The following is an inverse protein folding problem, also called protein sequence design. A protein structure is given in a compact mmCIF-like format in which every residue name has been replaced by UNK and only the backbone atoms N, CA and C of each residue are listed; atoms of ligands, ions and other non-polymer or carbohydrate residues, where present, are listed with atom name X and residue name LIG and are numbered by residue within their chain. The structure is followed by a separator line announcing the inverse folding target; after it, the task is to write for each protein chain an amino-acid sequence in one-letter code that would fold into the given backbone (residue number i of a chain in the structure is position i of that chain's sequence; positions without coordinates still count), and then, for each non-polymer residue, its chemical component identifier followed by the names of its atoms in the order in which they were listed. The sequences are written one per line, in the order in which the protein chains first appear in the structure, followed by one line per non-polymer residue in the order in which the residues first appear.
data_IF_889871259182
#
_entry.id   IF_889871259182
#
_cell.length_a   1.000
_cell.length_b   1.000
_cell.length_c   1.000
_cell.angle_alpha   90.00
_cell.angle_beta   90.00
_cell.angle_gamma   90.00
#
_symmetry.space_group_name_H-M   'P 1'
#
loop_
_entity.id
_entity.type
_entity.pdbx_description
1 polymer ?
#
# COMPACT_ATOMS: atom_id res chain seq x y z
N UNK A 1 -7.23 1.39 4.12
CA UNK A 1 -6.50 0.28 3.34
C UNK A 1 -5.58 1.37 2.30
N UNK A 2 -6.14 1.92 1.37
CA UNK A 2 -5.35 2.82 0.18
C UNK A 2 -4.53 3.69 1.24
N UNK A 3 -5.16 4.88 2.22
CA UNK A 3 -4.74 5.24 3.32
C UNK A 3 -3.11 4.86 3.90
N UNK A 4 -3.02 3.87 4.30
CA UNK A 4 -1.74 2.43 4.62
C UNK A 4 -0.84 2.25 3.46
N UNK A 5 -1.60 1.87 2.37
CA UNK A 5 -0.41 1.83 1.39
C UNK A 5 0.15 3.42 1.14
N UNK A 6 -0.92 4.66 1.38
CA UNK A 6 -0.35 5.91 0.57
C UNK A 6 0.98 6.15 2.28
N UNK A 7 0.56 5.45 3.40
CA UNK A 7 1.77 5.83 4.26
C UNK A 7 3.27 4.84 4.08
N UNK A 8 2.54 4.00 3.96
CA UNK A 8 3.96 2.96 3.47
C UNK A 8 4.78 4.07 2.32
N UNK A 9 3.94 4.23 1.19
CA UNK A 9 4.97 4.72 0.15
C UNK A 9 5.52 6.29 0.45
N UNK A 10 5.13 7.01 1.60
CA UNK A 10 5.57 8.28 1.69
C UNK A 10 6.92 7.64 3.35
N UNK A 11 6.86 6.76 3.82
CA UNK A 11 7.68 6.55 4.65
C UNK A 11 9.06 5.59 3.49
N UNK A 12 8.38 5.13 2.33
CA UNK A 12 9.49 4.13 1.75
C UNK A 12 10.09 5.77 0.96
N UNK A 13 9.55 6.81 0.32
CA UNK A 13 10.09 7.59 -0.54
C UNK A 13 11.08 8.40 1.03
N UNK A 14 10.58 8.71 2.22
CA UNK A 14 11.74 9.41 3.49
C UNK A 14 12.77 8.79 3.61
N UNK A 15 13.19 7.11 3.34
CA UNK A 15 14.02 6.66 3.88
C UNK A 15 14.72 6.34 3.14
N UNK A 16 14.45 7.04 1.32
CA UNK A 16 15.47 6.75 0.00
C UNK A 16 16.39 7.79 -0.21
N UNK A 17 18.01 6.80 -0.29
CA UNK A 17 18.73 7.73 -0.87
C UNK A 17 18.29 8.81 -1.48
N UNK A 18 17.63 8.47 -2.49
CA UNK A 18 17.51 9.07 -3.63
C UNK A 18 16.03 10.32 -3.35
N UNK A 19 16.08 11.41 -3.73
CA UNK A 19 14.14 12.12 -3.84
C UNK A 19 13.25 11.47 -4.36
N UNK A 20 12.28 11.38 -4.49
CA UNK A 20 11.19 11.10 -4.95
C UNK A 20 10.23 11.78 -4.28
N UNK A 21 9.53 12.07 -5.82
CA UNK A 21 7.86 12.99 -5.38
C UNK A 21 7.42 11.87 -5.73
N UNK A 22 5.78 11.87 -4.69
CA UNK A 22 4.78 11.21 -5.45
C UNK A 22 3.94 11.93 -6.00
N UNK A 23 3.31 11.85 -7.34
CA UNK A 23 2.75 11.89 -8.39
C UNK A 23 1.26 11.96 -8.69
N UNK A 24 1.03 10.28 -8.69
CA UNK A 24 -0.23 9.75 -8.60
C UNK A 24 -0.04 8.25 -8.09
N UNK A 25 -1.69 7.96 -7.71
CA UNK A 25 -2.21 6.27 -7.94
C UNK A 25 -2.68 6.36 -9.07
N UNK A 26 -1.96 5.19 -9.80
CA UNK A 26 -2.07 4.47 -11.23
C UNK A 26 -3.31 3.56 -10.89
N UNK A 27 -3.31 2.64 -10.10
CA UNK A 27 -4.23 1.71 -10.00
C UNK A 27 -4.61 0.96 -8.58
N UNK A 28 -5.66 1.14 -8.27
CA UNK A 28 -6.02 0.06 -6.99
C UNK A 28 -7.04 -0.78 -7.32
N UNK A 29 -6.86 -1.96 -7.10
CA UNK A 29 -7.75 -3.45 -6.87
C UNK A 29 -7.76 -3.73 -5.67
N UNK A 30 -8.74 -3.64 -4.94
CA UNK A 30 -8.96 -4.68 -3.70
C UNK A 30 -10.23 -5.58 -3.50
N UNK A 31 -10.05 -6.76 -3.35
CA UNK A 31 -10.35 -7.79 -3.24
C UNK A 31 -10.98 -7.62 -1.49
N UNK A 32 -12.05 -8.21 -1.50
CA UNK A 32 -13.34 -8.82 -0.77
C UNK A 32 -12.97 -10.52 -0.20
N UNK A 33 -12.57 -11.00 0.53
CA UNK A 33 -12.40 -11.98 1.36
C UNK A 33 -13.68 -12.16 2.34
N UNK A 34 -13.81 -11.42 3.22
CA UNK A 34 -15.07 -12.09 4.38
C UNK A 34 -15.13 -10.42 5.08
N UNK A 35 -16.31 -10.40 5.09
CA UNK A 35 -17.18 -9.27 6.11
C UNK A 35 -16.42 -9.04 7.28
N UNK A 36 -16.18 -7.85 7.64
CA UNK A 36 -16.30 -7.35 9.15
C UNK A 36 -17.25 -6.72 9.74
N UNK A 37 -18.03 -7.48 10.65
CA UNK A 37 -18.95 -7.03 11.08
C UNK A 37 -18.62 -6.29 12.76
N UNK A 38 -17.83 -6.40 13.40
CA UNK A 38 -17.32 -6.23 14.13
C UNK A 38 -15.67 -5.70 14.75
N UNK A 39 -15.28 -5.17 15.41
CA UNK A 39 -13.90 -5.37 15.96
C UNK A 39 -13.09 -4.30 15.39
N UNK A 40 -11.27 -4.27 15.53
CA UNK A 40 -10.51 -3.57 14.85
C UNK A 40 -10.41 -4.37 13.50
N UNK A 41 -9.45 -3.58 13.05
CA UNK A 41 -8.98 -4.38 11.64
C UNK A 41 -6.94 -4.09 11.65
N UNK A 42 -6.16 -4.76 11.60
CA UNK A 42 -5.15 -4.53 11.37
C UNK A 42 -4.59 -4.57 10.12
N UNK A 43 -3.58 -3.40 9.18
CA UNK A 43 -3.71 -3.35 8.31
C UNK A 43 -1.61 -3.74 8.21
N UNK A 44 -1.48 -4.32 7.10
CA UNK A 44 0.16 -4.29 6.66
C UNK A 44 0.51 -4.04 4.85
N UNK A 45 1.07 -3.10 4.89
CA UNK A 45 1.64 -2.73 3.41
C UNK A 45 3.14 -3.81 2.97
N UNK A 46 2.95 -4.48 1.96
CA UNK A 46 4.50 -4.05 1.80
C UNK A 46 4.39 -3.54 0.15
N UNK A 47 5.83 -2.64 0.24
CA UNK A 47 6.05 -2.90 -1.22
C UNK A 47 6.61 -3.98 -2.02
N UNK A 48 5.50 -4.42 -2.81
CA UNK A 48 6.02 -6.06 -3.51
C UNK A 48 7.27 -5.54 -4.71
N UNK A 49 7.15 -4.44 -5.33
CA UNK A 49 7.95 -4.33 -6.66
C UNK A 49 8.10 -2.41 -6.73
N UNK A 50 9.75 -2.07 -7.26
CA UNK A 50 9.78 -0.68 -7.54
C UNK A 50 11.08 -0.98 -8.91
N UNK A 51 10.14 -0.40 -9.79
CA UNK A 51 10.75 -0.55 -11.38
C UNK A 51 10.69 1.06 -12.07
N UNK A 52 11.78 2.13 -12.14
CA UNK A 52 11.88 2.94 -12.27
C UNK A 52 10.52 4.16 -11.39
N UNK A 53 9.68 4.72 -12.63
CA UNK A 53 8.76 5.68 -11.78
C UNK A 53 7.02 5.11 -11.53
N UNK A 54 7.65 3.61 -11.31
CA UNK A 54 6.56 2.39 -10.54
C UNK A 54 6.60 1.88 -9.04
N UNK A 55 6.33 2.19 -8.53
CA UNK A 55 5.71 0.97 -6.96
C UNK A 55 4.15 0.54 -7.20
N UNK A 56 4.80 -0.88 -6.90
CA UNK A 56 3.89 -1.33 -6.30
C UNK A 56 3.78 -1.91 -4.77
N UNK A 57 2.72 -1.91 -4.52
CA UNK A 57 1.99 -2.51 -2.77
C UNK A 57 1.14 -3.65 -3.23
N UNK A 58 0.91 -4.48 -1.85
CA UNK A 58 0.80 -5.41 -1.30
C UNK A 58 -0.28 -5.02 0.25
N UNK A 59 -1.58 -4.52 0.07
CA UNK A 59 -1.64 -4.27 1.59
C UNK A 59 -2.55 -5.54 2.05
N UNK A 60 -2.90 -6.06 2.92
CA UNK A 60 -3.56 -6.98 3.54
C UNK A 60 -4.35 -6.87 4.75
N UNK A 61 -5.57 -6.89 5.07
CA UNK A 61 -6.31 -6.65 6.11
C UNK A 61 -6.55 -8.00 6.82
N UNK A 62 -6.54 -8.02 8.50
CA UNK A 62 -6.53 -9.03 9.21
C UNK A 62 -7.63 -8.34 9.74
N UNK A 63 -8.38 -9.28 10.47
CA UNK A 63 -9.97 -9.72 11.70
C UNK A 63 -8.53 -9.66 13.07
N UNK A 64 -9.42 -9.38 13.81
CA UNK A 64 -8.91 -9.82 15.61
C UNK A 64 -8.34 -11.25 15.82
N UNK A 65 -8.83 -12.12 15.02
CA UNK A 65 -8.54 -13.34 14.74
C UNK A 65 -7.38 -13.89 14.35
N UNK A 66 -7.25 -12.96 13.34
CA UNK A 66 -5.62 -12.71 12.20
C UNK A 66 -5.88 -13.31 11.23
N UNK A 67 -7.28 -13.14 11.14
CA UNK A 67 -7.83 -14.00 9.42
C UNK A 67 -7.84 -12.96 8.55
N UNK A 68 -7.24 -13.40 7.05
CA UNK A 68 -7.57 -12.36 6.41
C UNK A 68 -8.78 -11.72 5.75
N UNK A 69 -8.96 -10.54 5.57
CA UNK A 69 -10.69 -10.49 5.29
C UNK A 69 -10.19 -9.35 3.92
N UNK A 70 -9.54 -8.59 3.82
CA UNK A 70 -9.53 -8.05 2.23
C UNK A 70 -8.23 -8.11 1.78
N UNK A 71 -7.83 -8.02 0.56
CA UNK A 71 -6.31 -7.59 -0.04
C UNK A 71 -6.53 -6.28 -0.93
N UNK A 72 -5.71 -5.49 -1.30
CA UNK A 72 -5.44 -4.16 -1.67
C UNK A 72 -4.18 -4.45 -2.64
N UNK A 73 -4.24 -4.58 -4.24
CA UNK A 73 -3.40 -3.98 -5.13
C UNK A 73 -3.02 -3.22 -5.50
N UNK A 74 -2.01 -2.37 -5.33
CA UNK A 74 -1.76 -0.93 -6.08
C UNK A 74 -0.71 -0.68 -6.47
N UNK A 75 -0.99 0.43 -7.28
CA UNK A 75 0.37 0.64 -8.38
C UNK A 75 0.77 2.48 -7.91
N UNK A 76 1.56 3.07 -7.74
CA UNK A 76 1.92 4.33 -7.63
C UNK A 76 2.66 4.80 -8.79
N UNK A 77 3.21 5.63 -8.98
CA UNK A 77 4.00 6.80 -9.58
C UNK A 77 4.36 7.77 -8.99
N UNK A 78 5.85 7.47 -8.69
CA UNK A 78 6.88 8.73 -8.07
C UNK A 78 7.73 9.13 -9.27
N UNK A 79 7.95 10.23 -9.40
CA UNK A 79 9.21 10.95 -9.94
C UNK A 79 10.31 11.33 -9.29
N UNK A 80 11.50 11.09 -9.93
CA UNK A 80 13.42 11.20 -9.13
C UNK A 80 13.34 12.76 -9.59
N UNK A 81 13.42 13.76 -8.45
CA UNK A 81 13.41 14.34 -8.01
C UNK A 81 15.24 15.32 -8.04
N UNK A 82 15.58 15.80 -9.12
CA UNK A 82 17.35 15.81 -8.71
C UNK A 82 17.87 17.73 -8.02
#
# INVERSE_FOLDING_TARGET
MDSSAGAAMAAWIRSSDLKYKFMATASAEIKYRKSVTKGKIRIQSKITDQKRSIVKLHSQAFDEEENLVAELFSTWVVKLEN
#
